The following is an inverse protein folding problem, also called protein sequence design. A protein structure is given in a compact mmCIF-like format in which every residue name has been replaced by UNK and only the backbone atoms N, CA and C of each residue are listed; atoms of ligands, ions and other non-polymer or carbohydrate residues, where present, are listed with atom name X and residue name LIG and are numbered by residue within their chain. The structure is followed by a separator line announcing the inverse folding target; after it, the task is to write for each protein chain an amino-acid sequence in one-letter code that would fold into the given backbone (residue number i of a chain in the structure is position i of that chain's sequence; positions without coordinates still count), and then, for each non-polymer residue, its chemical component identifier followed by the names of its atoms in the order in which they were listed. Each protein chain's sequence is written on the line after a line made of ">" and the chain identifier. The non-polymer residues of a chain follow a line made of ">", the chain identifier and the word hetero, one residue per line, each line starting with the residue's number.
data_IF_831168907877
#
_entry.id   IF_831168907877
#
_cell.length_a   1.000
_cell.length_b   1.000
_cell.length_c   1.000
_cell.angle_alpha   90.00
_cell.angle_beta   90.00
_cell.angle_gamma   90.00
#
_symmetry.space_group_name_H-M   'P 1'
#
loop_
_entity.id
_entity.type
_entity.pdbx_description
1 polymer ?
#
# COMPACT_ATOMS: atom_id res chain seq x y z
N UNK A 1 -16.10 20.83 10.82
CA UNK A 1 -16.35 19.39 11.69
C UNK A 1 -16.11 17.92 10.65
N UNK A 2 -16.28 17.52 9.72
CA UNK A 2 -16.58 16.85 8.84
C UNK A 2 -15.14 16.00 8.54
N UNK A 3 -14.24 17.28 8.32
CA UNK A 3 -13.08 16.17 8.03
C UNK A 3 -12.37 15.87 8.81
N UNK A 4 -12.39 16.57 10.17
CA UNK A 4 -11.17 15.81 11.41
C UNK A 4 -12.38 14.34 12.05
N UNK A 5 -13.54 14.34 11.85
CA UNK A 5 -14.09 13.16 12.55
C UNK A 5 -13.69 12.27 11.06
N UNK A 6 -13.42 12.39 9.82
CA UNK A 6 -13.17 11.60 8.76
C UNK A 6 -11.38 11.21 9.40
N UNK A 7 -10.44 11.80 9.48
CA UNK A 7 -8.87 11.32 9.65
C UNK A 7 -9.16 10.46 10.84
N UNK A 8 -9.60 11.35 12.09
CA UNK A 8 -10.04 10.16 13.33
C UNK A 8 -10.51 8.84 12.91
N UNK A 9 -11.78 8.97 12.24
CA UNK A 9 -11.78 7.64 12.03
C UNK A 9 -10.98 6.76 11.26
N UNK A 10 -10.41 7.50 10.43
CA UNK A 10 -9.48 6.49 9.45
C UNK A 10 -8.27 5.86 10.85
N UNK A 11 -7.46 6.84 11.68
CA UNK A 11 -6.47 6.48 12.26
C UNK A 11 -6.89 5.51 13.31
N UNK A 12 -8.36 5.95 13.78
CA UNK A 12 -9.33 4.67 14.42
C UNK A 12 -8.74 2.98 14.17
N UNK A 13 -9.11 3.14 12.82
CA UNK A 13 -9.60 1.95 11.52
C UNK A 13 -8.14 1.01 11.87
N UNK A 14 -7.28 2.04 11.42
CA UNK A 14 -5.93 1.29 10.91
C UNK A 14 -5.23 1.29 12.76
N UNK A 15 -5.87 1.57 13.71
CA UNK A 15 -5.13 1.36 15.04
C UNK A 15 -5.67 -0.19 15.87
N UNK A 16 -7.21 -0.29 14.88
CA UNK A 16 -7.74 -1.42 15.08
C UNK A 16 -7.11 -3.18 14.27
N UNK A 17 -6.73 -2.28 13.14
CA UNK A 17 -5.74 -3.24 12.22
C UNK A 17 -5.03 -3.67 12.54
N UNK A 18 -3.96 -2.85 13.05
CA UNK A 18 -2.93 -3.40 13.51
C UNK A 18 -3.02 -4.45 14.52
N UNK A 19 -3.79 -4.70 16.09
CA UNK A 19 -4.17 -5.62 16.15
C UNK A 19 -4.66 -6.96 15.77
N UNK A 20 -4.89 -7.00 14.47
CA UNK A 20 -5.24 -8.30 13.65
C UNK A 20 -4.35 -9.42 13.62
N UNK A 21 -4.58 -10.31 13.68
CA UNK A 21 -3.75 -11.65 13.19
C UNK A 21 -2.86 -11.26 11.81
N UNK A 22 -1.54 -11.70 12.20
CA UNK A 22 -0.95 -11.70 10.84
C UNK A 22 -0.57 -10.32 10.25
N UNK A 23 -1.13 -8.85 10.63
CA UNK A 23 -0.62 -7.82 10.61
C UNK A 23 0.56 -7.34 11.24
N UNK A 24 1.91 -6.61 10.27
CA UNK A 24 3.52 -6.55 10.76
C UNK A 24 2.98 -4.77 10.51
N UNK A 25 4.14 -4.93 11.22
CA UNK A 25 4.48 -3.34 10.78
C UNK A 25 5.80 -3.03 10.47
N UNK A 26 5.90 -1.78 9.55
CA UNK A 26 7.12 -1.55 8.89
C UNK A 26 7.51 -0.28 9.61
N UNK A 27 8.35 1.00 8.54
CA UNK A 27 8.76 1.83 9.11
C UNK A 27 7.61 3.07 9.21
N UNK A 28 7.57 3.99 9.36
CA UNK A 28 6.90 5.47 9.14
C UNK A 28 4.70 4.41 9.56
N UNK A 29 4.87 4.01 10.16
CA UNK A 29 3.51 3.10 10.79
C UNK A 29 3.30 2.45 9.26
N UNK A 30 3.74 2.61 8.08
CA UNK A 30 3.29 1.30 7.27
C UNK A 30 3.13 -0.25 7.93
N UNK A 31 1.85 -0.81 7.29
CA UNK A 31 1.26 -2.11 8.09
C UNK A 31 1.31 -2.98 6.77
N UNK A 32 1.68 -4.45 6.76
CA UNK A 32 0.82 -5.34 5.80
C UNK A 32 0.41 -6.52 6.29
N UNK A 33 0.12 -7.34 5.40
CA UNK A 33 -0.53 -8.67 5.70
C UNK A 33 0.11 -9.46 4.83
N UNK A 34 0.54 -10.63 4.34
CA UNK A 34 1.07 -11.37 3.84
C UNK A 34 -0.24 -12.37 2.95
N UNK A 35 -0.34 -12.43 1.52
CA UNK A 35 -1.70 -13.05 1.05
C UNK A 35 -0.70 -14.17 0.72
N UNK A 36 0.02 -14.19 -0.31
CA UNK A 36 1.29 -15.32 -0.65
C UNK A 36 2.44 -14.87 -0.42
N UNK A 37 3.37 -15.19 -0.09
CA UNK A 37 4.51 -15.50 -0.54
C UNK A 37 5.28 -16.09 -1.58
N UNK A 38 6.41 -15.15 -1.65
CA UNK A 38 7.04 -15.54 -3.29
C UNK A 38 8.32 -16.66 -2.90
N UNK A 39 8.60 -17.49 -3.85
CA UNK A 39 9.71 -18.39 -4.25
C UNK A 39 10.55 -17.52 -3.33
N UNK A 40 11.25 -18.84 -2.24
CA UNK A 40 12.18 -18.21 -1.54
C UNK A 40 14.08 -17.82 -2.75
N UNK A 41 14.16 -16.84 -2.25
CA UNK A 41 15.67 -16.38 -3.45
C UNK A 41 15.19 -15.21 -4.49
N UNK A 42 13.59 -14.95 -4.32
CA UNK A 42 12.99 -14.07 -5.15
C UNK A 42 13.56 -12.23 -5.26
N UNK A 43 14.16 -12.14 -6.18
CA UNK A 43 14.96 -10.91 -6.11
C UNK A 43 13.81 -9.48 -5.33
N UNK A 44 14.51 -8.80 -4.59
CA UNK A 44 14.02 -7.70 -3.67
C UNK A 44 14.15 -5.93 -3.89
N UNK A 45 13.40 -5.11 -4.38
CA UNK A 45 13.79 -3.77 -5.24
C UNK A 45 14.43 -2.71 -4.32
N UNK A 46 15.27 -1.91 -4.94
CA UNK A 46 15.76 -1.09 -4.02
C UNK A 46 15.26 0.03 -4.72
N UNK A 47 15.25 1.49 -4.16
CA UNK A 47 14.83 2.33 -4.48
C UNK A 47 15.12 2.96 -6.32
N UNK A 48 15.79 2.48 -6.44
CA UNK A 48 16.36 2.57 -7.36
C UNK A 48 15.71 1.80 -8.44
N UNK A 49 15.56 0.76 -8.56
CA UNK A 49 14.98 -0.30 -9.09
C UNK A 49 13.41 0.39 -10.19
N UNK A 50 12.90 -0.53 -10.69
CA UNK A 50 11.93 -0.59 -11.85
C UNK A 50 11.09 -1.70 -10.80
N UNK A 51 9.86 -1.45 -10.37
CA UNK A 51 9.36 -2.40 -10.13
C UNK A 51 7.75 -2.75 -10.93
N UNK A 52 7.62 -4.15 -11.61
CA UNK A 52 6.75 -4.13 -12.35
C UNK A 52 5.78 -5.04 -11.15
N UNK A 53 4.49 -4.29 -11.10
CA UNK A 53 3.35 -4.83 -9.67
C UNK A 53 1.86 -4.93 -10.66
N UNK A 54 1.44 -5.97 -9.96
CA UNK A 54 -0.49 -5.54 -10.04
C UNK A 54 -0.74 -5.48 -8.93
N UNK A 55 -2.02 -4.12 -8.61
CA UNK A 55 -2.43 -3.71 -7.57
C UNK A 55 -3.87 -3.67 -7.49
N UNK A 56 -4.50 -3.16 -6.64
CA UNK A 56 -5.99 -2.70 -6.28
C UNK A 56 -5.69 -1.71 -5.05
N UNK A 57 -6.37 -0.34 -5.12
CA UNK A 57 -6.25 0.42 -4.07
C UNK A 57 -7.57 0.88 -3.92
N UNK A 58 -7.67 0.44 -2.33
CA UNK A 58 -9.09 0.93 -1.40
C UNK A 58 -9.04 2.05 -0.84
N UNK A 59 -10.42 2.89 -0.17
CA UNK A 59 -10.15 3.66 0.96
C UNK A 59 -10.65 2.45 1.81
N UNK A 60 -10.66 2.91 3.25
CA UNK A 60 -10.95 2.36 4.28
C UNK A 60 -12.80 1.30 4.49
N UNK A 61 -13.36 2.23 3.62
CA UNK A 61 -14.81 1.90 3.60
C UNK A 61 -15.38 0.70 2.41
N UNK A 62 -13.50 0.20 2.25
CA UNK A 62 -14.00 -0.85 0.59
C UNK A 62 -14.47 -0.01 -0.18
N UNK A 63 -14.62 1.57 -0.65
CA UNK A 63 -14.20 1.60 -2.29
C UNK A 63 -13.11 1.83 -2.85
N UNK A 64 -13.32 0.74 -4.18
CA UNK A 64 -12.47 0.88 -4.82
C UNK A 64 -11.65 2.42 -5.84
N UNK A 65 -10.48 3.12 -5.76
CA UNK A 65 -10.65 3.89 -6.30
C UNK A 65 -9.23 3.95 -7.73
N UNK A 66 -8.61 2.77 -7.33
CA UNK A 66 -7.75 2.42 -8.68
C UNK A 66 -7.48 0.59 -8.80
N UNK A 67 -7.04 0.04 -9.68
CA UNK A 67 -6.58 -1.09 -9.99
C UNK A 67 -6.19 -1.19 -11.19
N UNK A 68 -4.89 -2.15 -11.65
CA UNK A 68 -4.07 -2.42 -12.39
C UNK A 68 -4.66 -3.99 -13.28
N UNK A 69 -5.78 -4.57 -12.71
CA UNK A 69 -6.29 -5.97 -12.93
C UNK A 69 -6.96 -5.56 -14.10
N UNK A 70 -7.15 -6.47 -14.87
CA UNK A 70 -7.72 -6.92 -16.11
C UNK A 70 -7.24 -6.13 -17.25
N UNK A 71 -6.34 -4.60 -17.05
CA UNK A 71 -5.29 -4.33 -17.44
C UNK A 71 -3.62 -4.57 -17.75
N UNK A 72 -2.72 -4.07 -18.22
CA UNK A 72 -1.08 -4.10 -17.88
C UNK A 72 -0.98 -3.72 -16.18
N UNK A 73 0.02 -4.68 -16.47
CA UNK A 73 0.75 -4.25 -15.16
C UNK A 73 1.28 -2.78 -14.96
N UNK A 74 1.56 -2.53 -13.55
CA UNK A 74 2.10 -1.64 -13.60
C UNK A 74 3.76 -1.30 -13.20
N UNK A 75 4.63 -0.51 -14.34
CA UNK A 75 5.83 -0.51 -14.29
C UNK A 75 6.53 0.75 -14.10
N UNK A 76 6.82 1.15 -12.86
CA UNK A 76 7.73 2.35 -12.69
C UNK A 76 9.20 2.47 -11.87
N UNK A 77 9.29 3.59 -11.67
CA UNK A 77 10.36 3.67 -10.52
C UNK A 77 10.13 3.38 -9.21
N UNK A 78 10.84 2.72 -8.41
CA UNK A 78 9.83 2.46 -6.94
C UNK A 78 10.00 4.15 -6.19
N UNK A 79 11.04 4.97 -5.79
CA UNK A 79 11.08 6.04 -5.47
C UNK A 79 10.24 7.14 -6.17
N UNK A 80 9.43 6.80 -7.03
CA UNK A 80 8.60 8.09 -7.65
C UNK A 80 6.98 7.64 -7.10
N UNK A 81 6.60 6.86 -6.57
CA UNK A 81 5.90 5.96 -5.58
C UNK A 81 5.72 6.90 -4.45
N UNK A 82 4.12 6.98 -3.42
CA UNK A 82 4.07 7.21 -2.45
C UNK A 82 5.01 6.41 -1.38
N UNK A 83 5.64 7.38 -0.68
CA UNK A 83 6.02 6.73 0.33
C UNK A 83 5.61 5.39 1.12
N UNK A 84 4.40 5.13 0.88
CA UNK A 84 4.20 3.97 1.58
C UNK A 84 4.73 2.55 1.11
N UNK A 85 4.62 2.73 -0.49
CA UNK A 85 4.87 1.63 -1.55
C UNK A 85 6.68 2.23 -1.61
N UNK A 86 6.85 2.95 -1.68
CA UNK A 86 8.61 3.18 -1.34
C UNK A 86 8.90 1.52 0.05
N UNK A 87 8.49 2.03 1.13
CA UNK A 87 8.79 1.26 2.52
C UNK A 87 8.33 -0.14 1.93
N UNK A 88 6.89 -0.21 1.76
CA UNK A 88 6.55 -1.84 1.59
C UNK A 88 7.49 -2.55 0.54
N UNK A 89 7.64 -2.12 -0.84
CA UNK A 89 7.84 -3.10 -1.84
C UNK A 89 9.44 -3.00 -1.46
N UNK A 90 10.08 -2.79 -0.63
CA UNK A 90 11.82 -2.82 -0.40
C UNK A 90 11.76 -4.11 0.22
N UNK A 91 10.78 -4.55 0.90
CA UNK A 91 10.38 -5.40 2.50
C UNK A 91 9.78 -7.02 0.99
N UNK A 92 9.36 -6.67 0.46
CA UNK A 92 9.04 -8.07 -0.64
C UNK A 92 10.15 -8.28 -1.41
N UNK A 93 9.32 -9.37 -2.10
CA UNK A 93 10.44 -10.46 -2.88
C UNK A 93 9.18 -10.93 -4.29
N UNK A 94 10.02 -10.74 -5.48
CA UNK A 94 9.32 -11.59 -6.59
C UNK A 94 8.39 -12.32 -6.56
N UNK A 95 7.37 -12.25 -6.91
CA UNK A 95 5.84 -13.23 -6.53
C UNK A 95 5.19 -13.45 -5.12
N UNK A 96 5.76 -12.47 -4.48
CA UNK A 96 5.14 -11.89 -2.81
C UNK A 96 3.58 -11.44 -3.67
N UNK A 97 2.68 -11.66 -2.59
CA UNK A 97 1.31 -10.73 -2.62
C UNK A 97 1.05 -10.44 -1.14
N UNK A 98 0.59 -8.78 -0.91
CA UNK A 98 0.81 -8.40 0.29
C UNK A 98 -0.94 -7.68 0.33
N UNK A 99 -1.18 -7.54 1.23
CA UNK A 99 -2.63 -6.13 1.47
C UNK A 99 -1.42 -5.10 2.32
N UNK A 100 -1.37 -4.20 2.12
CA UNK A 100 -0.70 -2.80 2.54
C UNK A 100 -1.64 -2.34 3.46
N UNK A 101 -1.54 -1.61 3.92
CA UNK A 101 -2.43 -0.38 5.10
C UNK A 101 -1.45 0.81 5.39
N UNK A 102 -1.85 1.70 4.77
CA UNK A 102 -0.84 2.85 4.72
C UNK A 102 -1.51 4.25 5.48
N UNK A 103 -0.78 4.72 6.89
CA UNK A 103 -1.46 6.29 6.92
C UNK A 103 -1.48 7.41 6.14
N UNK A 104 -2.06 8.11 6.27
CA UNK A 104 -2.40 9.46 5.19
C UNK A 104 -1.24 9.91 4.91
N UNK A 105 -0.58 9.90 6.15
CA UNK A 105 0.99 10.68 6.04
C UNK A 105 2.15 9.98 5.06
N UNK A 106 1.79 8.72 4.96
CA UNK A 106 2.98 7.84 3.95
C UNK A 106 2.20 7.54 2.73
N UNK A 107 0.52 8.12 2.22
CA UNK A 107 -0.04 7.96 1.72
C UNK A 107 -0.41 9.74 0.44
N UNK A 108 -1.19 10.27 0.37
CA UNK A 108 -1.63 11.03 -0.03
C UNK A 108 -1.92 12.85 0.93
N UNK A 109 -1.53 12.15 2.43
CA UNK A 109 -1.66 13.63 3.18
C UNK A 109 -3.26 14.22 3.43
N UNK A 110 -3.30 15.32 3.60
CA UNK A 110 -4.00 16.01 3.87
C UNK A 110 -4.61 16.78 2.95
N UNK A 111 -4.39 16.66 1.69
CA UNK A 111 -4.53 16.76 0.23
C UNK A 111 -5.80 15.52 -0.64
N UNK A 112 -6.87 16.70 -1.27
CA UNK A 112 -7.68 15.59 -2.07
C UNK A 112 -7.15 14.87 -3.17
N UNK A 113 -7.33 13.80 -3.42
CA UNK A 113 -7.00 13.40 -4.63
C UNK A 113 -7.68 12.13 -5.34
N UNK A 114 -8.46 12.50 -6.49
CA UNK A 114 -9.32 12.28 -7.65
C UNK A 114 -10.46 10.79 -6.41
N UNK A 115 -10.95 11.51 -6.14
CA UNK A 115 -12.39 10.96 -5.01
C UNK A 115 -11.64 10.40 -3.72
N UNK A 116 -10.53 10.43 -3.27
CA UNK A 116 -9.75 10.08 -2.40
C UNK A 116 -9.74 11.31 -1.03
N UNK A 117 -10.61 11.72 -0.04
CA UNK A 117 -10.58 12.67 0.41
C UNK A 117 -9.06 12.70 0.94
N UNK A 118 -8.73 13.87 1.64
CA UNK A 118 -7.38 14.00 2.50
C UNK A 118 -7.97 13.48 4.28
N UNK A 119 -6.23 13.42 4.47
CA UNK A 119 -6.53 11.85 5.46
C UNK A 119 -6.93 10.40 5.23
N UNK A 120 -7.33 10.46 4.44
CA UNK A 120 -7.41 8.56 4.10
C UNK A 120 -6.21 7.95 4.45
N UNK A 121 -6.95 6.97 5.21
CA UNK A 121 -5.97 5.28 4.92
C UNK A 121 -6.06 4.81 3.98
N UNK A 122 -5.14 4.26 3.19
CA UNK A 122 -4.91 3.31 2.00
C UNK A 122 -5.02 2.29 2.21
N UNK A 123 -5.55 1.27 2.20
CA UNK A 123 -5.60 -0.40 1.67
C UNK A 123 -5.02 -0.67 0.48
N UNK A 124 -4.02 -1.39 0.00
CA UNK A 124 -4.00 -1.68 -0.95
C UNK A 124 -3.91 -3.28 -1.33
N UNK A 125 -4.04 -3.91 -2.15
CA UNK A 125 -3.96 -5.61 -1.92
C UNK A 125 -2.65 -5.46 -3.37
N UNK A 126 -1.64 -5.72 -3.13
CA UNK A 126 -0.38 -5.72 -4.28
C UNK A 126 0.38 -7.02 -4.11
N UNK A 127 0.60 -7.46 -5.67
CA UNK A 127 1.59 -8.52 -6.45
C UNK A 127 2.65 -7.95 -6.89
N UNK A 128 3.83 -8.46 -6.51
CA UNK A 128 5.50 -7.84 -6.99
C UNK A 128 5.98 -9.12 -8.34
N UNK A 129 5.38 -8.80 -8.97
CA UNK A 129 5.75 -9.10 -10.38
C UNK A 129 7.25 -9.45 -11.19
N UNK A 130 7.87 -8.20 -10.85
CA UNK A 130 9.19 -7.96 -11.12
C UNK A 130 10.17 -7.12 -10.55
N UNK A 131 11.45 -6.99 -10.81
CA UNK A 131 12.25 -5.99 -10.56
C UNK A 131 13.85 -5.88 -11.53
N UNK A 132 13.70 -4.73 -11.89
CA UNK A 132 14.62 -4.35 -13.04
C UNK A 132 15.60 -2.94 -12.69
#
# INVERSE_FOLDING_TARGET
>A
MAKRAYMEANKRWLEEKAKEAGVKCLAKGVMYKVIKQGETGGASPSPQSIVTVHYTGRTIDGRQFDTSLGGVPLACRLRQLIEGWIIALQQMHVGDKWELYLPAEVGYGKQWQEGIPGGSTLVFEVELLGVG
#
